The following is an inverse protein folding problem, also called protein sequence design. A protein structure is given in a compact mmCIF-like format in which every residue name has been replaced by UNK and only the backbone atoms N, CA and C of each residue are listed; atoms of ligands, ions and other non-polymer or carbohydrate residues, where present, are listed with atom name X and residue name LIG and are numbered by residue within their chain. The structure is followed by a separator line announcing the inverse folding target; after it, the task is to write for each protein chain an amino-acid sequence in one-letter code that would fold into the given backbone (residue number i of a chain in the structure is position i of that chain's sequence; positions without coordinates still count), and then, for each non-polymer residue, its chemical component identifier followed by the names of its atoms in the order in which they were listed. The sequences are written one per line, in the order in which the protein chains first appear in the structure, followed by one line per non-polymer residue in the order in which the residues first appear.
data_IF_628204481004
#
_entry.id   IF_628204481004
#
_cell.length_a   1.000
_cell.length_b   1.000
_cell.length_c   1.000
_cell.angle_alpha   90.00
_cell.angle_beta   90.00
_cell.angle_gamma   90.00
#
_symmetry.space_group_name_H-M   'P 1'
#
loop_
_entity.id
_entity.type
_entity.pdbx_description
1 polymer ?
#
# COMPACT_ATOMS: atom_id res chain seq x y z
N UNK A 1 15.88 -7.68 -6.29
CA UNK A 1 17.02 -7.10 -6.00
C UNK A 1 17.60 -7.20 -4.25
N UNK A 2 18.93 -7.89 -4.90
CA UNK A 2 20.33 -8.23 -3.80
C UNK A 2 21.13 -7.37 -3.54
N UNK A 3 21.30 -6.78 -2.49
CA UNK A 3 21.93 -5.92 -1.83
C UNK A 3 23.50 -6.01 -1.09
N UNK A 4 24.39 -5.50 -1.34
CA UNK A 4 25.52 -6.09 -0.33
C UNK A 4 25.68 -5.15 0.44
N UNK A 5 26.26 -4.43 1.74
CA UNK A 5 26.34 -3.07 1.97
C UNK A 5 27.54 -3.51 3.05
N UNK A 6 28.26 -2.73 3.31
CA UNK A 6 29.67 -2.69 4.09
C UNK A 6 29.88 -1.98 5.08
N UNK A 7 30.26 -2.56 6.29
CA UNK A 7 30.15 -1.60 7.81
C UNK A 7 31.83 -0.91 8.22
N UNK A 8 31.51 0.54 8.76
CA UNK A 8 32.54 0.43 9.21
C UNK A 8 33.70 -0.45 9.51
N UNK A 9 33.28 -1.24 10.62
CA UNK A 9 34.74 -2.49 10.82
C UNK A 9 35.42 -3.40 9.58
N UNK A 10 34.72 -3.13 8.17
CA UNK A 10 34.98 -3.71 7.22
C UNK A 10 34.26 -5.31 6.93
N UNK A 11 32.90 -5.31 8.03
CA UNK A 11 32.09 -6.90 7.64
C UNK A 11 30.83 -6.11 6.93
N UNK A 12 30.09 -7.18 6.28
CA UNK A 12 29.44 -7.17 5.32
C UNK A 12 28.52 -7.91 5.42
N UNK A 13 26.96 -7.70 4.70
CA UNK A 13 25.86 -8.42 4.76
C UNK A 13 25.10 -8.40 3.49
N UNK A 14 24.42 -9.67 3.23
CA UNK A 14 23.51 -8.95 2.18
C UNK A 14 21.53 -8.89 2.68
N UNK A 15 21.45 -8.11 1.77
CA UNK A 15 19.95 -8.27 2.09
C UNK A 15 19.31 -8.45 0.63
N UNK A 16 17.70 -8.32 0.96
CA UNK A 16 16.86 -8.88 -0.05
C UNK A 16 15.33 -7.90 0.15
N UNK A 17 14.91 -7.96 -1.60
CA UNK A 17 13.99 -7.29 -1.66
C UNK A 17 12.87 -7.75 -2.54
N UNK A 18 11.81 -7.38 -2.69
CA UNK A 18 11.11 -8.20 -3.57
C UNK A 18 10.07 -7.04 -3.87
N UNK A 19 9.69 -6.71 -4.87
CA UNK A 19 8.45 -6.00 -5.44
C UNK A 19 7.44 -6.80 -6.90
N UNK A 20 6.33 -6.53 -6.56
CA UNK A 20 5.92 -6.87 -8.57
C UNK A 20 6.17 -5.70 -9.21
N UNK A 21 6.35 -6.04 -10.65
CA UNK A 21 6.26 -4.57 -11.49
C UNK A 21 4.71 -4.46 -11.99
N UNK A 22 4.01 -3.81 -11.46
CA UNK A 22 2.71 -3.49 -12.27
C UNK A 22 2.41 -2.90 -13.08
N UNK A 23 2.13 -2.94 -14.27
CA UNK A 23 2.64 -2.04 -15.13
C UNK A 23 1.86 -1.13 -15.67
N UNK A 24 0.47 -0.63 -15.08
CA UNK A 24 -0.74 0.36 -15.44
C UNK A 24 -0.70 1.18 -14.33
N UNK A 25 0.00 0.75 -13.26
CA UNK A 25 -0.10 1.73 -11.70
C UNK A 25 0.58 2.46 -11.81
N UNK A 26 2.08 2.40 -12.11
CA UNK A 26 2.87 3.95 -12.04
C UNK A 26 2.70 5.04 -13.15
N UNK A 27 2.21 4.37 -14.48
CA UNK A 27 2.20 5.07 -15.62
C UNK A 27 0.85 4.92 -16.37
N UNK A 28 -0.56 5.68 -16.03
CA UNK A 28 -1.38 5.39 -16.97
C UNK A 28 -1.55 5.86 -18.09
N UNK A 29 -0.43 6.39 -19.16
CA UNK A 29 -0.46 6.67 -20.26
C UNK A 29 -0.68 5.36 -21.47
N UNK A 30 -1.76 5.51 -22.14
CA UNK A 30 -2.88 5.14 -23.01
C UNK A 30 -1.83 4.55 -24.05
N UNK A 31 -0.65 5.33 -24.54
CA UNK A 31 -0.02 5.14 -25.79
C UNK A 31 1.04 4.33 -25.68
N UNK A 32 1.42 3.94 -24.06
CA UNK A 32 2.32 3.02 -23.82
C UNK A 32 1.78 1.39 -23.79
N UNK A 33 2.59 0.66 -24.06
CA UNK A 33 2.21 -0.76 -23.70
C UNK A 33 3.23 -1.17 -22.13
N UNK A 34 2.38 -2.30 -21.77
CA UNK A 34 2.49 -2.96 -20.92
C UNK A 34 4.27 -3.33 -20.68
N UNK A 35 4.73 -3.54 -21.98
CA UNK A 35 6.61 -3.72 -21.82
C UNK A 35 6.91 -2.58 -21.82
N UNK A 36 6.18 -1.26 -22.23
CA UNK A 36 7.04 0.10 -22.40
C UNK A 36 6.83 0.36 -20.66
N UNK A 37 5.89 -0.16 -20.25
CA UNK A 37 5.88 0.04 -18.62
C UNK A 37 6.73 -0.82 -18.07
N UNK A 38 7.15 -2.04 -17.95
CA UNK A 38 8.21 -3.35 -17.34
C UNK A 38 9.37 -2.86 -17.54
N UNK A 39 10.07 -1.76 -18.69
CA UNK A 39 11.09 -1.22 -19.36
C UNK A 39 11.09 -0.11 -18.49
N UNK A 40 10.11 0.84 -18.05
CA UNK A 40 10.22 2.09 -17.34
C UNK A 40 10.38 1.66 -15.89
N UNK A 41 10.03 1.07 -15.53
CA UNK A 41 10.36 0.22 -13.85
C UNK A 41 11.41 -0.21 -13.82
N UNK A 42 11.95 -1.23 -14.87
CA UNK A 42 13.43 -1.50 -15.10
C UNK A 42 14.19 -0.81 -14.83
N UNK A 43 14.13 0.37 -15.82
CA UNK A 43 15.15 2.03 -15.98
C UNK A 43 15.39 2.69 -14.74
N UNK A 44 13.96 2.68 -13.93
CA UNK A 44 14.59 3.84 -12.82
C UNK A 44 15.11 3.09 -11.70
N UNK A 45 15.15 1.90 -12.09
CA UNK A 45 15.78 1.00 -11.04
C UNK A 45 17.20 0.45 -11.47
N UNK A 46 17.57 0.97 -13.08
CA UNK A 46 18.82 0.86 -12.94
C UNK A 46 19.30 2.05 -12.73
N UNK A 47 18.42 3.57 -12.65
CA UNK A 47 19.21 4.35 -12.41
C UNK A 47 19.55 4.82 -10.68
N UNK A 48 18.73 4.33 -10.26
CA UNK A 48 18.63 4.40 -8.18
C UNK A 48 20.14 3.79 -8.15
N UNK A 49 20.30 1.84 -8.87
CA UNK A 49 21.10 1.47 -8.76
C UNK A 49 22.15 2.26 -8.83
N UNK A 50 22.61 3.10 -10.32
CA UNK A 50 23.64 3.79 -10.59
C UNK A 50 24.00 4.66 -9.34
N UNK A 51 23.30 5.86 -8.88
CA UNK A 51 22.97 6.33 -7.82
C UNK A 51 23.68 6.00 -6.86
N UNK A 52 23.26 4.56 -5.71
CA UNK A 52 23.64 4.33 -5.00
C UNK A 52 25.21 3.54 -5.37
N UNK A 53 25.90 3.21 -6.25
CA UNK A 53 27.27 2.75 -6.54
C UNK A 53 28.01 3.94 -7.04
N UNK A 54 27.08 4.95 -7.19
CA UNK A 54 28.13 6.32 -7.91
C UNK A 54 29.01 7.22 -6.97
N UNK A 55 28.51 6.75 -5.63
CA UNK A 55 29.75 7.41 -4.73
C UNK A 55 29.35 6.71 -3.34
N UNK A 56 31.07 6.34 -3.53
CA UNK A 56 30.69 5.19 -2.04
C UNK A 56 31.60 6.05 -0.55
N UNK A 57 31.55 7.15 -0.55
CA UNK A 57 31.14 7.89 0.36
C UNK A 57 30.87 7.20 1.66
N UNK A 58 30.82 6.82 2.78
CA UNK A 58 29.98 5.90 3.76
C UNK A 58 28.92 6.86 4.13
N UNK A 59 27.63 6.64 4.40
CA UNK A 59 26.35 7.04 4.82
C UNK A 59 25.52 5.56 5.69
N UNK A 60 24.67 6.52 6.37
CA UNK A 60 23.68 5.61 7.09
C UNK A 60 22.86 5.11 5.70
N UNK A 61 21.80 4.09 6.35
CA UNK A 61 20.92 3.64 5.44
C UNK A 61 20.08 4.74 4.91
N UNK A 62 19.22 5.55 6.24
CA UNK A 62 18.71 6.55 5.23
C UNK A 62 19.66 7.41 4.58
N UNK A 63 21.09 7.92 5.00
CA UNK A 63 21.47 8.51 4.57
C UNK A 63 22.09 8.50 2.74
N UNK A 64 22.03 7.25 2.11
CA UNK A 64 22.43 6.68 0.97
C UNK A 64 20.89 7.54 0.30
N UNK A 65 19.75 7.27 1.14
CA UNK A 65 18.00 7.87 0.13
C UNK A 65 18.43 9.22 0.23
N UNK A 66 18.98 9.97 1.43
CA UNK A 66 18.60 11.45 1.34
C UNK A 66 19.49 12.31 0.20
N UNK A 67 20.77 11.96 0.03
CA UNK A 67 21.72 11.98 -0.84
C UNK A 67 21.32 12.11 -2.25
N UNK A 68 20.83 10.68 -2.56
CA UNK A 68 20.66 10.52 -4.21
C UNK A 68 19.38 10.85 -4.21
N UNK A 69 18.04 11.34 -4.01
CA UNK A 69 16.81 11.34 -3.70
C UNK A 69 16.41 12.33 -4.87
N UNK A 70 17.14 13.42 -4.62
CA UNK A 70 16.63 14.55 -5.55
C UNK A 70 17.47 14.56 -7.24
N UNK A 71 18.94 14.12 -7.14
CA UNK A 71 19.29 13.74 -8.10
C UNK A 71 18.35 12.93 -9.24
N UNK A 72 18.18 11.66 -8.54
CA UNK A 72 17.26 10.44 -9.25
C UNK A 72 16.56 10.58 -9.84
N UNK A 73 15.70 11.79 -8.99
CA UNK A 73 13.91 12.71 -9.19
C UNK A 73 14.04 13.44 -10.68
N UNK A 74 15.30 14.14 -10.48
CA UNK A 74 15.82 14.94 -11.76
C UNK A 74 16.42 14.02 -13.20
N UNK A 75 16.72 12.91 -13.00
CA UNK A 75 17.43 12.20 -13.78
C UNK A 75 15.87 11.24 -14.57
N UNK A 76 15.42 10.87 -13.84
CA UNK A 76 14.12 9.90 -14.09
C UNK A 76 12.97 11.56 -14.87
N UNK A 77 13.04 12.72 -14.00
CA UNK A 77 11.84 13.59 -14.97
C UNK A 77 12.43 13.85 -16.49
N UNK A 78 13.86 13.86 -16.54
CA UNK A 78 14.63 14.10 -17.85
C UNK A 78 14.21 12.79 -18.94
N UNK A 79 13.57 11.82 -18.57
CA UNK A 79 13.64 11.20 -19.35
C UNK A 79 11.93 10.93 -19.65
N UNK A 80 10.91 11.96 -18.85
CA UNK A 80 9.74 11.86 -18.69
C UNK A 80 8.88 11.17 -18.27
N UNK A 81 9.71 10.44 -17.04
CA UNK A 81 8.77 10.18 -16.18
C UNK A 81 8.48 10.94 -14.73
N UNK A 82 7.11 10.16 -14.46
CA UNK A 82 6.37 10.92 -13.17
C UNK A 82 6.95 10.49 -12.20
N UNK A 83 6.91 11.06 -11.33
CA UNK A 83 7.60 10.79 -9.72
C UNK A 83 6.94 9.89 -9.04
N UNK A 84 5.95 9.27 -9.26
CA UNK A 84 5.45 8.03 -9.02
C UNK A 84 6.16 6.85 -9.45
N UNK A 85 6.52 6.82 -10.63
CA UNK A 85 7.66 6.09 -11.57
C UNK A 85 8.84 5.99 -10.43
N UNK A 86 9.03 6.97 -10.59
CA UNK A 86 10.48 7.45 -10.26
C UNK A 86 11.44 6.45 -8.73
N UNK A 87 10.17 6.56 -7.91
CA UNK A 87 10.15 6.20 -6.76
C UNK A 87 10.50 4.82 -6.39
N UNK A 88 9.98 3.75 -7.91
CA UNK A 88 10.14 2.49 -7.64
C UNK A 88 11.32 1.66 -7.36
N UNK A 89 12.64 2.33 -7.67
CA UNK A 89 13.86 2.18 -7.57
C UNK A 89 14.62 2.58 -6.86
N UNK A 90 14.10 3.24 -6.11
CA UNK A 90 14.78 3.23 -4.39
C UNK A 90 14.02 3.18 -3.13
N UNK A 91 12.57 2.71 -3.61
CA UNK A 91 11.82 2.09 -3.07
C UNK A 91 12.15 0.57 -2.51
N UNK A 92 12.65 -0.06 -3.99
CA UNK A 92 13.14 -1.44 -3.78
C UNK A 92 14.47 -1.74 -3.17
N UNK A 93 15.54 -0.52 -3.24
CA UNK A 93 16.94 -0.89 -3.23
C UNK A 93 17.20 -0.73 -1.33
N UNK A 94 16.15 0.46 -1.09
CA UNK A 94 16.43 1.29 0.23
C UNK A 94 16.03 -0.02 1.46
N UNK A 95 14.71 -1.14 0.94
CA UNK A 95 14.21 -1.93 1.49
C UNK A 95 15.55 -3.00 1.89
N UNK A 96 15.96 -3.42 0.79
CA UNK A 96 16.70 -4.17 0.45
C UNK A 96 18.55 -4.52 1.40
N UNK A 97 18.52 -2.49 1.32
CA UNK A 97 19.94 -2.43 2.41
C UNK A 97 19.34 -2.45 3.95
N UNK A 98 17.81 -1.68 4.11
CA UNK A 98 17.42 -2.18 5.28
C UNK A 98 17.36 -3.06 5.80
N UNK A 99 17.13 -4.11 5.15
CA UNK A 99 17.06 -6.03 5.34
C UNK A 99 18.60 -6.49 5.53
N UNK A 100 19.41 -5.77 4.72
CA UNK A 100 21.31 -5.88 5.22
C UNK A 100 21.24 -5.48 6.18
N UNK A 101 21.26 -4.12 6.93
CA UNK A 101 21.53 -3.49 8.18
C UNK A 101 21.08 -4.31 9.03
N UNK A 102 19.73 -4.82 9.47
CA UNK A 102 18.92 -5.81 10.52
C UNK A 102 19.87 -7.46 10.66
N UNK A 103 20.28 -8.04 9.31
CA UNK A 103 20.92 -8.99 9.34
C UNK A 103 22.14 -8.60 9.83
N UNK A 104 23.19 -8.03 9.45
CA UNK A 104 24.18 -7.49 10.36
C UNK A 104 24.57 -6.82 11.38
N UNK A 105 23.67 -6.81 11.74
CA UNK A 105 22.87 -5.98 13.35
C UNK A 105 22.55 -7.21 14.25
N UNK A 106 22.08 -8.61 13.32
CA UNK A 106 21.82 -9.53 14.13
C UNK A 106 19.85 -8.94 14.65
N UNK A 107 19.43 -7.73 14.53
CA UNK A 107 18.27 -7.39 15.12
C UNK A 107 16.77 -7.42 13.94
N UNK A 108 15.56 -7.29 14.21
CA UNK A 108 14.57 -7.48 13.91
C UNK A 108 14.36 -6.19 13.14
N UNK A 109 13.08 -5.60 11.92
CA UNK A 109 12.92 -4.69 11.36
C UNK A 109 12.50 -3.58 12.63
N UNK A 110 11.66 -3.78 13.21
CA UNK A 110 10.87 -3.47 14.55
C UNK A 110 12.20 -2.49 15.50
N UNK A 111 13.05 -3.67 15.80
CA UNK A 111 13.98 -3.27 16.86
C UNK A 111 15.00 -2.23 16.10
N UNK A 112 15.17 -2.61 15.14
CA UNK A 112 16.07 -1.26 13.78
C UNK A 112 15.81 -0.40 13.66
N UNK A 113 14.18 0.07 13.73
CA UNK A 113 13.91 1.29 13.33
C UNK A 113 13.32 1.79 14.76
N UNK A 114 12.93 1.34 15.63
CA UNK A 114 12.32 1.72 16.56
C UNK A 114 13.61 2.34 17.59
N UNK A 115 15.04 1.86 17.28
CA UNK A 115 16.45 2.80 17.43
C UNK A 115 16.96 3.55 16.83
N UNK A 116 16.13 3.71 15.69
CA UNK A 116 16.52 4.68 14.41
C UNK A 116 17.86 3.90 13.56
N UNK A 117 17.94 2.93 13.59
CA UNK A 117 19.22 2.20 13.08
C UNK A 117 19.59 2.57 11.54
N UNK A 118 18.32 3.26 10.55
CA UNK A 118 18.68 3.87 9.51
C UNK A 118 19.09 4.78 9.21
N UNK A 119 19.14 5.89 10.86
CA UNK A 119 19.87 7.19 10.55
C UNK A 119 18.98 8.28 10.31
N UNK A 120 17.37 8.16 10.66
CA UNK A 120 16.74 9.03 9.96
C UNK A 120 16.35 10.12 10.03
N UNK A 121 17.21 11.28 9.48
CA UNK A 121 17.65 12.35 10.29
C UNK A 121 16.71 13.71 9.69
N UNK A 122 17.35 15.14 9.89
CA UNK A 122 17.69 15.92 8.94
C UNK A 122 17.84 16.24 8.01
N UNK A 123 18.74 15.60 7.38
CA UNK A 123 20.23 15.70 6.31
C UNK A 123 18.85 15.68 5.10
N UNK A 124 17.40 15.53 4.97
CA UNK A 124 16.17 16.01 4.31
C UNK A 124 15.04 16.66 4.78
N UNK A 125 15.00 17.86 4.22
CA UNK A 125 14.35 19.25 4.44
C UNK A 125 12.89 18.72 4.89
N UNK A 126 12.36 17.38 4.26
CA UNK A 126 11.15 17.08 4.52
C UNK A 126 11.37 16.56 6.18
N UNK A 127 11.95 16.03 6.87
CA UNK A 127 12.22 15.02 8.35
C UNK A 127 12.46 16.43 9.27
N UNK A 128 12.85 17.33 8.63
CA UNK A 128 12.88 18.45 9.51
C UNK A 128 12.04 18.68 10.47
N UNK A 129 12.21 18.55 12.22
CA UNK A 129 11.09 19.20 12.97
C UNK A 129 10.17 18.22 13.40
N UNK A 130 10.38 16.63 12.77
CA UNK A 130 9.48 15.70 13.04
C UNK A 130 9.60 14.91 14.02
N UNK A 131 10.71 15.00 14.91
CA UNK A 131 11.56 14.35 16.39
C UNK A 131 11.44 13.09 15.78
N UNK A 132 11.64 12.49 14.49
CA UNK A 132 12.03 11.15 14.23
C UNK A 132 12.74 9.81 15.33
N UNK A 133 13.40 10.39 16.09
CA UNK A 133 13.83 9.35 17.37
C UNK A 133 12.54 9.23 18.08
N UNK A 134 11.77 10.34 18.34
CA UNK A 134 11.04 9.91 19.53
C UNK A 134 9.69 9.36 18.73
N UNK A 135 9.29 9.67 17.70
CA UNK A 135 8.42 9.10 16.85
C UNK A 135 8.80 7.29 16.45
N UNK A 136 9.99 7.66 16.19
CA UNK A 136 9.91 5.63 15.72
C UNK A 136 10.23 4.79 17.30
N UNK A 137 10.50 5.36 18.26
CA UNK A 137 10.92 4.89 19.61
C UNK A 137 9.27 4.51 19.97
N UNK A 138 8.55 5.50 19.93
CA UNK A 138 6.82 5.20 20.27
C UNK A 138 6.29 4.45 19.13
N UNK A 139 7.03 3.69 18.47
CA UNK A 139 5.88 2.84 17.38
C UNK A 139 5.70 1.42 18.21
N UNK A 140 4.54 1.13 18.00
CA UNK A 140 4.08 0.15 18.64
C UNK A 140 3.41 -1.29 17.78
N UNK A 141 3.99 -2.25 16.96
CA UNK A 141 3.62 -2.99 16.04
C UNK A 141 2.91 -3.82 16.84
N UNK A 142 1.90 -4.53 15.89
CA UNK A 142 0.59 -5.34 16.30
C UNK A 142 0.76 -6.62 16.52
N UNK A 143 0.05 -7.66 17.39
CA UNK A 143 0.04 -9.12 16.90
C UNK A 143 -0.98 -9.28 16.07
N UNK A 144 -1.46 -8.94 14.96
CA UNK A 144 -2.22 -9.59 13.68
C UNK A 144 -2.69 -8.34 13.11
N UNK A 145 -2.85 -7.98 11.32
CA UNK A 145 -3.24 -7.24 11.06
C UNK A 145 -4.76 -7.65 10.32
N UNK A 146 -5.31 -7.02 10.29
CA UNK A 146 -6.79 -7.32 9.21
C UNK A 146 -6.50 -7.22 7.88
N UNK A 147 -6.57 -8.39 7.04
CA UNK A 147 -6.29 -8.68 5.51
C UNK A 147 -7.79 -7.67 4.90
N UNK A 148 -7.82 -6.65 3.77
CA UNK A 148 -8.58 -6.31 3.77
C UNK A 148 -9.13 -6.81 2.38
N UNK A 149 -9.99 -6.89 1.90
CA UNK A 149 -10.24 -7.61 1.07
C UNK A 149 -10.77 -6.66 -0.26
N UNK A 150 -10.09 -6.55 -1.32
CA UNK A 150 -11.04 -5.98 -2.36
C UNK A 150 -11.72 -6.26 -3.15
N UNK A 151 -13.15 -6.02 -3.52
CA UNK A 151 -13.85 -6.32 -4.71
C UNK A 151 -14.04 -5.17 -5.59
N UNK A 152 -13.56 -5.88 -6.40
CA UNK A 152 -12.83 -5.27 -8.11
C UNK A 152 -14.25 -4.77 -8.48
N UNK A 153 -14.80 -4.38 -9.81
CA UNK A 153 -15.89 -3.67 -10.67
C UNK A 153 -16.16 -4.85 -10.86
N UNK A 154 -15.78 -5.75 -11.92
CA UNK A 154 -15.78 -7.18 -12.79
C UNK A 154 -16.61 -8.31 -11.73
N UNK A 155 -15.90 -8.36 -10.50
CA UNK A 155 -16.00 -9.44 -9.78
C UNK A 155 -17.23 -9.78 -9.12
N UNK A 156 -17.44 -11.37 -9.51
CA UNK A 156 -18.85 -11.80 -8.86
C UNK A 156 -19.13 -12.00 -7.46
N UNK A 157 -20.67 -11.31 -6.99
CA UNK A 157 -20.68 -11.19 -5.56
C UNK A 157 -21.57 -12.15 -5.12
N UNK A 158 -22.28 -12.89 -5.85
CA UNK A 158 -22.83 -13.89 -6.02
C UNK A 158 -22.50 -15.32 -6.40
N UNK A 159 -22.67 -16.29 -6.26
CA UNK A 159 -22.36 -17.29 -6.93
C UNK A 159 -23.55 -17.93 -8.53
N UNK A 160 -24.39 -16.78 -8.17
CA UNK A 160 -25.19 -16.37 -9.73
C UNK A 160 -24.59 -15.77 -10.62
N UNK A 161 -23.79 -14.81 -10.29
CA UNK A 161 -22.83 -14.11 -11.22
C UNK A 161 -21.82 -14.80 -12.18
N UNK A 162 -21.58 -15.99 -11.50
CA UNK A 162 -20.25 -16.59 -11.92
C UNK A 162 -21.18 -17.65 -13.45
N UNK A 163 -20.61 -17.67 -14.36
CA UNK A 163 -20.38 -18.12 -15.86
C UNK A 163 -19.94 -19.47 -16.02
N UNK A 164 -18.81 -19.42 -15.29
CA UNK A 164 -18.05 -20.70 -15.36
C UNK A 164 -16.93 -20.56 -13.60
N UNK A 165 -17.02 -22.18 -13.28
CA UNK A 165 -16.16 -22.40 -12.21
C UNK A 165 -14.82 -22.91 -12.70
N UNK A 166 -13.49 -22.53 -12.05
CA UNK A 166 -12.18 -22.84 -12.03
C UNK A 166 -12.19 -23.75 -11.81
N UNK A 167 -13.11 -23.93 -10.69
CA UNK A 167 -12.60 -25.35 -9.74
C UNK A 167 -11.49 -26.05 -9.08
N UNK A 168 -10.44 -25.19 -8.44
CA UNK A 168 -9.47 -25.21 -7.69
C UNK A 168 -9.59 -25.46 -6.47
N UNK A 169 -10.87 -25.45 -5.82
CA UNK A 169 -10.95 -25.28 -4.90
C UNK A 169 -11.10 -23.68 -3.13
N UNK A 170 -10.99 -22.97 -4.28
CA UNK A 170 -10.71 -21.59 -3.41
C UNK A 170 -11.92 -21.15 -3.84
N UNK A 171 -12.31 -19.86 -2.70
CA UNK A 171 -13.75 -19.03 -3.62
C UNK A 171 -13.24 -18.28 -4.60
N UNK A 172 -14.78 -18.43 -5.25
CA UNK A 172 -14.69 -17.61 -6.97
C UNK A 172 -15.90 -16.73 -6.43
N UNK A 173 -16.69 -16.11 -5.67
CA UNK A 173 -17.33 -15.10 -5.52
C UNK A 173 -17.09 -14.51 -4.45
N UNK A 174 -17.74 -13.38 -4.21
CA UNK A 174 -17.36 -11.99 -3.20
C UNK A 174 -18.29 -13.23 -1.87
N UNK A 175 -19.35 -13.48 -1.60
CA UNK A 175 -20.42 -14.26 -1.28
C UNK A 175 -18.96 -15.58 -0.44
N UNK A 176 -18.71 -16.15 -1.54
CA UNK A 176 -17.98 -17.39 -0.73
C UNK A 176 -16.54 -16.51 -0.24
N UNK A 177 -15.83 -15.36 -0.97
CA UNK A 177 -14.61 -15.34 0.28
C UNK A 177 -14.87 -14.51 1.39
N UNK A 178 -16.26 -14.27 1.55
CA UNK A 178 -16.38 -14.00 3.35
C UNK A 178 -17.00 -14.74 3.92
N UNK A 179 -17.10 -16.26 3.32
CA UNK A 179 -16.92 -17.12 4.64
C UNK A 179 -16.12 -17.99 4.76
N UNK A 180 -15.49 -18.21 3.62
CA UNK A 180 -13.98 -19.02 3.64
C UNK A 180 -13.16 -18.00 4.20
N UNK A 181 -12.83 -16.89 3.86
CA UNK A 181 -11.54 -16.08 4.88
C UNK A 181 -11.83 -15.58 6.49
N UNK A 182 -13.32 -15.09 6.13
CA UNK A 182 -13.65 -14.39 7.42
C UNK A 182 -13.43 -12.83 7.20
N UNK A 183 -13.28 -12.47 6.33
CA UNK A 183 -12.72 -11.23 6.35
C UNK A 183 -13.91 -10.08 7.28
N UNK A 184 -13.43 -8.82 7.59
CA UNK A 184 -14.22 -7.68 8.29
C UNK A 184 -14.11 -6.65 7.73
N UNK A 185 -13.18 -6.04 6.70
CA UNK A 185 -12.69 -4.90 6.33
C UNK A 185 -12.38 -5.42 4.46
N UNK A 186 -13.01 -4.58 3.75
CA UNK A 186 -12.87 -4.54 2.58
C UNK A 186 -13.00 -3.29 1.60
N UNK A 187 -12.02 -3.80 0.74
CA UNK A 187 -12.01 -2.12 -0.24
C UNK A 187 -13.04 -2.00 -1.47
N UNK A 188 -14.02 -1.61 -1.70
CA UNK A 188 -15.17 -1.42 -2.51
C UNK A 188 -14.84 -0.63 -4.18
N UNK A 189 -14.53 -1.11 -4.80
CA UNK A 189 -14.10 -0.30 -6.06
C UNK A 189 -15.66 0.40 -7.05
N UNK A 190 -14.86 1.96 -7.19
CA UNK A 190 -16.44 2.23 -7.66
C UNK A 190 -15.99 2.74 -8.70
N UNK A 191 -17.28 3.04 -9.69
CA UNK A 191 -16.57 3.16 -11.36
C UNK A 191 -16.92 4.28 -11.80
N UNK A 192 -17.69 5.87 -11.14
CA UNK A 192 -17.88 6.62 -12.11
C UNK A 192 -18.71 6.70 -12.42
N UNK A 193 -19.94 5.62 -12.46
CA UNK A 193 -21.31 5.96 -12.94
C UNK A 193 -22.48 5.97 -11.73
N UNK A 194 -22.42 6.75 -11.31
CA UNK A 194 -23.13 6.85 -9.66
C UNK A 194 -24.60 5.82 -9.99
N UNK A 195 -25.40 5.43 -10.81
CA UNK A 195 -26.51 4.62 -10.92
C UNK A 195 -25.92 3.00 -10.98
N UNK A 196 -24.58 2.76 -11.82
CA UNK A 196 -24.33 1.05 -11.65
C UNK A 196 -23.86 0.82 -10.59
N UNK A 197 -23.03 1.80 -10.19
CA UNK A 197 -22.00 2.09 -8.64
C UNK A 197 -22.86 2.10 -7.42
N UNK A 198 -24.23 2.60 -7.14
CA UNK A 198 -25.71 2.18 -6.36
C UNK A 198 -25.83 0.48 -6.51
N UNK A 199 -26.51 0.45 -7.58
CA UNK A 199 -26.63 -1.34 -8.11
C UNK A 199 -25.81 -2.19 -7.44
N UNK A 200 -24.41 -2.23 -7.57
CA UNK A 200 -23.44 -2.52 -7.56
C UNK A 200 -23.25 -2.78 -5.85
N UNK A 201 -23.38 -1.86 -5.19
CA UNK A 201 -23.14 -1.72 -3.67
C UNK A 201 -24.31 -2.19 -2.92
N UNK A 202 -25.63 -1.75 -3.64
CA UNK A 202 -26.22 -2.57 -3.17
C UNK A 202 -26.33 -3.99 -3.10
N UNK A 203 -26.32 -5.05 -3.97
CA UNK A 203 -25.86 -6.26 -4.44
C UNK A 203 -24.40 -6.92 -3.16
N UNK A 204 -23.77 -5.98 -3.06
CA UNK A 204 -22.93 -6.10 -1.92
C UNK A 204 -22.89 -6.08 -0.24
N UNK A 205 -23.90 -5.03 -0.11
CA UNK A 205 -24.93 -4.83 0.85
C UNK A 205 -25.49 -6.18 1.20
N UNK A 206 -26.20 -6.56 0.40
CA UNK A 206 -27.04 -7.67 0.75
C UNK A 206 -26.10 -9.36 1.09
N UNK A 207 -24.52 -9.19 0.79
CA UNK A 207 -23.79 -10.09 1.09
C UNK A 207 -23.52 -10.01 2.50
N UNK A 208 -22.86 -8.69 3.21
CA UNK A 208 -22.22 -8.19 3.92
C UNK A 208 -22.87 -7.91 5.22
N UNK A 209 -24.36 -7.24 5.12
CA UNK A 209 -25.57 -7.15 5.84
C UNK A 209 -26.15 -8.95 6.35
N UNK A 210 -26.34 -10.05 6.08
CA UNK A 210 -26.29 -10.99 6.39
C UNK A 210 -24.59 -11.41 7.57
N UNK A 211 -23.71 -10.57 7.38
CA UNK A 211 -22.96 -10.88 9.30
C UNK A 211 -23.39 -10.11 10.37
N UNK A 212 -23.29 -10.91 11.10
CA UNK A 212 -23.87 -10.87 12.24
C UNK A 212 -22.80 -10.05 13.27
N UNK A 213 -21.40 -9.53 12.80
CA UNK A 213 -21.06 -9.08 13.13
C UNK A 213 -20.34 -8.10 12.54
N UNK A 214 -19.74 -6.40 12.91
CA UNK A 214 -19.16 -5.33 12.50
C UNK A 214 -18.64 -5.46 11.19
N UNK A 215 -18.74 -4.89 9.71
CA UNK A 215 -17.49 -4.80 8.97
C UNK A 215 -17.52 -3.15 8.79
N UNK A 216 -16.23 -2.97 7.71
CA UNK A 216 -15.75 -1.84 7.77
C UNK A 216 -15.15 -2.28 6.12
N UNK A 217 -15.64 -0.65 5.38
CA UNK A 217 -15.21 -0.60 3.83
C UNK A 217 -14.98 0.49 3.81
N UNK A 218 -13.87 0.68 2.80
CA UNK A 218 -13.35 2.09 2.45
C UNK A 218 -13.75 1.77 0.12
N UNK A 219 -14.49 2.75 0.36
CA UNK A 219 -14.41 3.60 -1.31
C UNK A 219 -13.15 3.54 -2.21
N UNK A 220 -13.18 3.30 -3.20
CA UNK A 220 -11.75 3.14 -4.37
C UNK A 220 -12.49 3.68 -5.63
N UNK A 221 -12.51 5.17 -5.73
CA UNK A 221 -12.77 5.53 -7.15
C UNK A 221 -11.79 5.19 -8.39
N UNK A 222 -10.10 5.03 -8.15
CA UNK A 222 -9.33 4.33 -8.95
C UNK A 222 -9.08 5.43 -9.79
N UNK A 223 -9.32 7.18 -9.66
CA UNK A 223 -9.56 8.10 -10.83
C UNK A 223 -10.54 8.11 -11.85
N UNK A 224 -11.60 7.38 -11.37
CA UNK A 224 -12.82 6.82 -12.07
C UNK A 224 -13.64 8.57 -12.17
N UNK A 225 -13.96 9.11 -10.98
CA UNK A 225 -14.86 10.34 -10.92
C UNK A 225 -14.31 11.45 -11.71
N UNK A 226 -15.50 12.04 -12.34
CA UNK A 226 -14.69 13.52 -13.38
C UNK A 226 -14.06 14.72 -12.27
N UNK A 227 -14.74 14.65 -10.97
CA UNK A 227 -14.80 16.17 -9.97
C UNK A 227 -15.47 15.36 -8.84
N UNK A 228 -15.27 15.94 -7.55
CA UNK A 228 -16.15 15.97 -6.44
C UNK A 228 -17.42 16.21 -6.31
N UNK A 229 -17.85 16.63 -7.38
CA UNK A 229 -19.14 16.85 -7.42
C UNK A 229 -19.78 15.26 -7.66
N UNK A 230 -19.53 14.42 -8.67
CA UNK A 230 -19.83 12.91 -8.89
C UNK A 230 -19.80 12.42 -7.64
N UNK A 231 -18.59 11.95 -6.35
CA UNK A 231 -18.53 11.60 -5.36
C UNK A 231 -19.67 11.50 -4.45
N UNK A 232 -19.54 12.99 -4.44
CA UNK A 232 -20.78 13.77 -3.46
C UNK A 232 -21.89 13.45 -3.83
N UNK A 233 -22.67 13.03 -5.16
CA UNK A 233 -23.44 12.40 -5.90
C UNK A 233 -24.03 11.03 -5.58
N UNK A 234 -22.66 9.79 -5.47
CA UNK A 234 -21.94 9.10 -4.74
C UNK A 234 -22.58 8.79 -3.47
N UNK A 235 -22.05 9.45 -2.46
CA UNK A 235 -22.71 9.28 -1.32
C UNK A 235 -23.84 10.21 -0.64
N UNK A 236 -24.38 11.15 -0.96
CA UNK A 236 -25.72 11.45 -1.51
C UNK A 236 -27.10 9.94 -1.73
N UNK A 237 -26.61 9.44 -2.75
CA UNK A 237 -27.43 7.98 -3.15
C UNK A 237 -27.47 7.04 -2.06
N UNK A 238 -25.98 6.52 -1.46
CA UNK A 238 -26.03 5.91 -0.41
C UNK A 238 -26.38 5.84 0.46
N UNK A 239 -26.61 7.35 1.11
CA UNK A 239 -26.89 7.88 2.25
C UNK A 239 -28.98 7.46 1.78
N UNK A 240 -29.26 7.95 0.98
CA UNK A 240 -30.81 8.19 0.70
C UNK A 240 -31.40 6.68 0.10
N UNK A 241 -30.80 5.82 0.07
CA UNK A 241 -31.36 4.30 -0.14
C UNK A 241 -30.92 3.02 1.04
N UNK A 242 -32.13 2.92 2.02
CA UNK A 242 -32.32 2.34 2.89
C UNK A 242 -31.47 0.97 3.05
N UNK A 243 -31.56 0.38 1.94
CA UNK A 243 -30.74 -0.95 2.13
C UNK A 243 -28.98 -0.54 1.75
N UNK A 244 -28.60 0.22 1.93
CA UNK A 244 -27.34 1.07 1.43
C UNK A 244 -26.94 1.46 3.38
N UNK A 245 -27.92 1.68 4.29
CA UNK A 245 -27.62 2.61 5.57
C UNK A 245 -26.28 1.81 6.32
N UNK A 246 -26.34 0.83 6.38
CA UNK A 246 -25.25 0.21 7.40
C UNK A 246 -23.94 0.39 6.46
N UNK A 247 -23.65 -0.26 4.98
CA UNK A 247 -22.57 0.33 4.38
C UNK A 247 -22.56 1.09 4.43
N UNK A 248 -22.76 2.60 4.19
CA UNK A 248 -22.48 3.67 4.07
C UNK A 248 -22.32 3.82 6.01
N UNK A 249 -22.82 4.00 6.67
CA UNK A 249 -22.07 3.84 8.33
C UNK A 249 -20.79 3.44 8.06
N UNK A 250 -20.73 1.87 7.73
CA UNK A 250 -19.18 1.43 7.49
C UNK A 250 -17.82 2.10 6.95
N UNK A 251 -18.47 3.34 5.86
CA UNK A 251 -17.33 3.43 5.21
C UNK A 251 -16.18 4.17 6.20
N UNK A 252 -15.04 3.76 6.49
CA UNK A 252 -13.92 4.31 6.94
C UNK A 252 -13.50 5.76 6.39
N UNK A 253 -13.42 5.35 4.80
CA UNK A 253 -12.49 6.90 3.83
C UNK A 253 -12.86 6.32 2.13
N UNK A 254 -12.74 7.57 1.65
CA UNK A 254 -12.67 7.70 -0.14
C UNK A 254 -10.85 7.33 -0.48
N UNK A 255 -11.13 6.74 -0.78
CA UNK A 255 -9.74 6.41 -1.59
C UNK A 255 -9.83 6.80 -3.24
N UNK A 256 -8.59 8.20 -3.40
CA UNK A 256 -8.58 9.05 -4.49
C UNK A 256 -9.69 8.40 -5.83
N UNK A 257 -10.68 8.90 -5.22
CA UNK A 257 -12.16 9.35 -5.90
C UNK A 257 -12.15 10.02 -7.20
N UNK A 258 -10.93 10.99 -7.37
CA UNK A 258 -10.93 11.79 -8.70
C UNK A 258 -9.97 11.73 -9.44
N UNK A 259 -9.29 11.97 -10.90
CA UNK A 259 -7.65 12.29 -11.21
C UNK A 259 -6.68 12.66 -10.37
N UNK A 260 -6.16 11.63 -10.64
CA UNK A 260 -4.59 12.08 -10.10
C UNK A 260 -3.94 13.78 -10.54
N UNK A 261 -4.41 13.78 -11.84
CA UNK A 261 -4.39 15.51 -12.21
C UNK A 261 -4.47 16.25 -11.69
N UNK A 262 -5.76 16.31 -10.80
CA UNK A 262 -6.69 17.68 -10.67
C UNK A 262 -6.66 17.08 -8.83
N UNK A 263 -5.83 16.25 -8.23
CA UNK A 263 -5.82 16.11 -7.21
C UNK A 263 -5.40 16.96 -6.14
N UNK A 264 -4.65 17.92 -6.58
CA UNK A 264 -3.63 18.77 -5.44
C UNK A 264 -4.40 20.07 -5.85
N UNK A 265 -5.12 20.21 -7.54
CA UNK A 265 -5.96 21.63 -7.43
C UNK A 265 -6.93 21.64 -6.58
N UNK A 266 -7.66 20.71 -6.69
CA UNK A 266 -9.13 20.39 -6.56
C UNK A 266 -9.27 21.01 -4.93
N UNK A 267 -10.19 21.56 -4.10
CA UNK A 267 -10.44 22.20 -2.78
C UNK A 267 -11.57 21.35 -2.69
N UNK A 268 -11.42 19.74 -1.89
CA UNK A 268 -12.18 19.00 -1.26
C UNK A 268 -13.23 19.32 -0.19
N UNK A 269 -13.04 20.96 0.21
CA UNK A 269 -13.58 21.61 1.15
C UNK A 269 -15.08 22.30 0.51
N UNK A 270 -14.69 22.04 -0.56
CA UNK A 270 -15.98 23.19 -1.66
C UNK A 270 -16.74 21.97 -1.94
N UNK A 271 -16.79 20.86 -1.61
CA UNK A 271 -17.65 19.68 -1.55
C UNK A 271 -17.36 18.50 -0.75
N UNK A 272 -18.18 18.90 0.44
CA UNK A 272 -18.30 18.18 1.79
C UNK A 272 -18.95 16.68 1.67
N UNK A 273 -18.25 15.99 1.42
CA UNK A 273 -18.38 14.19 1.24
C UNK A 273 -18.55 13.36 2.74
N UNK A 274 -18.79 14.19 3.59
CA UNK A 274 -19.24 14.27 4.50
C UNK A 274 -18.09 12.36 4.97
N UNK A 275 -17.55 12.38 4.53
CA UNK A 275 -16.47 10.65 4.78
C UNK A 275 -15.00 11.55 4.64
N UNK A 276 -13.66 10.84 5.24
CA UNK A 276 -12.56 11.45 5.03
C UNK A 276 -12.27 10.95 3.81
N UNK A 277 -11.25 11.32 2.80
CA UNK A 277 -10.55 10.72 1.90
C UNK A 277 -9.38 11.09 1.57
N UNK A 278 -8.70 10.03 0.98
CA UNK A 278 -7.33 9.81 0.89
C UNK A 278 -6.74 9.56 -0.78
N UNK A 279 -5.47 10.30 -0.76
CA UNK A 279 -5.04 10.27 -1.84
C UNK A 279 -3.67 8.80 -1.73
N UNK A 280 -4.08 8.26 -3.14
CA UNK A 280 -3.09 7.30 -3.70
C UNK A 280 -2.24 7.30 -4.55
N UNK A 281 -2.02 6.96 -5.76
CA UNK A 281 -1.64 7.43 -6.93
C UNK A 281 -0.96 8.99 -7.24
N UNK A 282 -1.75 9.84 -6.93
CA UNK A 282 -1.36 11.05 -6.51
C UNK A 282 -0.55 11.57 -5.61
N UNK A 283 0.11 10.79 -4.62
CA UNK A 283 1.14 10.17 -3.86
C UNK A 283 2.65 10.29 -4.48
N UNK A 284 3.00 10.98 -5.26
CA UNK A 284 4.67 10.52 -6.18
C UNK A 284 5.35 11.57 -5.13
N UNK A 285 5.62 12.52 -4.52
CA UNK A 285 6.94 13.69 -4.12
C UNK A 285 6.57 13.76 -2.41
N UNK A 286 7.96 13.59 -2.26
CA UNK A 286 8.17 13.50 -0.44
C UNK A 286 7.23 14.65 0.26
N UNK A 287 6.79 15.73 -0.47
CA UNK A 287 5.45 16.45 0.03
C UNK A 287 4.41 16.71 -0.50
N UNK A 288 3.82 15.48 -0.98
CA UNK A 288 2.65 15.36 -1.66
C UNK A 288 1.24 15.46 -0.89
N UNK A 289 1.46 14.74 0.36
CA UNK A 289 0.57 15.04 1.86
C UNK A 289 0.65 15.81 2.10
N UNK A 290 1.48 16.98 2.07
CA UNK A 290 1.10 18.39 2.90
C UNK A 290 0.43 19.25 2.16
N UNK A 291 0.53 18.80 0.31
CA UNK A 291 0.22 20.04 -0.64
C UNK A 291 -1.72 18.84 -0.53
N UNK A 292 -1.59 17.92 -0.72
CA UNK A 292 -2.82 17.46 -0.42
C UNK A 292 -4.24 17.81 1.16
N UNK A 293 -2.99 17.37 1.97
CA UNK A 293 -3.88 18.11 3.66
C UNK A 293 -4.52 19.70 2.86
N UNK A 294 -3.50 20.27 2.64
CA UNK A 294 -4.02 21.70 2.22
C UNK A 294 -5.19 21.78 1.40
N UNK A 295 -5.20 21.02 0.61
CA UNK A 295 -6.33 20.90 -0.46
C UNK A 295 -7.83 20.07 0.28
N UNK A 296 -7.61 19.75 1.68
CA UNK A 296 -8.64 19.55 2.95
C UNK A 296 -8.97 17.39 2.79
N UNK A 297 -7.80 16.58 1.62
CA UNK A 297 -7.23 15.18 2.41
C UNK A 297 -6.94 15.19 3.77
N UNK A 298 -7.83 13.95 4.85
CA UNK A 298 -7.41 13.32 5.57
C UNK A 298 -6.13 12.39 5.59
N UNK A 299 -5.99 11.69 4.60
CA UNK A 299 -5.19 10.93 4.63
C UNK A 299 -4.13 10.51 3.52
N UNK A 300 -3.40 9.20 3.28
CA UNK A 300 -2.53 9.03 2.21
C UNK A 300 -2.57 7.56 2.26
N UNK A 301 -2.26 6.78 1.32
CA UNK A 301 -1.93 5.30 1.27
C UNK A 301 -0.90 5.00 1.34
N UNK A 302 0.11 3.85 2.20
CA UNK A 302 1.28 3.64 2.36
C UNK A 302 1.33 2.09 1.22
N UNK A 303 2.49 2.25 0.42
CA UNK A 303 2.81 1.26 -0.52
C UNK A 303 4.06 1.01 -0.27
N UNK A 304 4.87 -0.38 -0.34
CA UNK A 304 5.91 -0.86 -0.12
C UNK A 304 6.66 0.19 -1.72
N UNK A 305 6.48 -0.16 -2.66
CA UNK A 305 5.98 0.27 -3.68
C UNK A 305 6.92 2.03 -4.37
N UNK A 306 6.27 2.95 -3.24
CA UNK A 306 6.29 4.14 -3.07
C UNK A 306 7.41 4.29 -2.72
N UNK A 307 8.27 3.69 -1.58
CA UNK A 307 9.03 4.07 -0.64
C UNK A 307 9.06 4.01 0.72
N UNK A 308 9.79 2.76 1.96
CA UNK A 308 9.32 3.03 2.83
C UNK A 308 10.10 4.00 3.74
N UNK A 309 11.18 4.74 3.78
CA UNK A 309 11.20 6.25 4.60
C UNK A 309 9.72 7.06 3.76
N UNK A 310 9.06 7.22 2.55
CA UNK A 310 7.94 7.95 2.61
C UNK A 310 6.99 8.12 3.46
N UNK A 311 6.80 6.41 3.72
CA UNK A 311 5.64 6.06 4.61
C UNK A 311 5.71 6.00 6.41
N UNK A 312 7.32 6.44 6.59
CA UNK A 312 7.58 6.46 7.75
C UNK A 312 7.68 8.25 7.94
N UNK A 313 8.07 8.87 6.97
CA UNK A 313 7.43 10.14 7.11
C UNK A 313 6.32 10.71 7.23
N UNK A 314 5.40 10.23 6.36
CA UNK A 314 4.06 10.51 6.48
C UNK A 314 3.51 10.20 7.55
N UNK A 315 3.76 9.32 8.18
CA UNK A 315 3.18 8.75 9.69
C UNK A 315 3.76 9.61 10.72
N UNK A 316 5.27 10.10 10.75
CA UNK A 316 5.31 10.98 11.37
C UNK A 316 4.87 11.94 11.84
N UNK A 317 4.40 12.86 10.15
CA UNK A 317 3.17 13.74 9.73
C UNK A 317 2.47 14.08 10.31
N UNK A 318 1.17 12.78 10.72
CA UNK A 318 0.44 11.84 11.03
C UNK A 318 -0.35 12.09 12.39
N UNK A 319 1.28 11.58 13.11
CA UNK A 319 1.22 12.19 14.21
C UNK A 319 1.78 13.25 14.78
N UNK A 320 2.15 13.91 14.22
CA UNK A 320 2.34 15.64 14.37
C UNK A 320 1.53 16.31 14.23
N UNK A 321 0.92 16.36 12.93
CA UNK A 321 -0.82 17.06 13.01
C UNK A 321 -1.56 16.62 13.79
N UNK A 322 -2.04 15.53 14.60
CA UNK A 322 -2.40 15.30 15.13
C UNK A 322 -2.51 15.77 16.38
N UNK A 323 -1.31 15.87 17.25
CA UNK A 323 -0.63 16.49 18.20
C UNK A 323 -1.12 17.93 17.97
N UNK A 324 -0.83 18.52 17.30
CA UNK A 324 -1.02 20.01 16.72
C UNK A 324 -2.65 20.20 16.78
N UNK A 325 -3.19 19.40 16.41
CA UNK A 325 -4.70 19.79 16.31
C UNK A 325 -5.63 19.02 17.34
N UNK A 326 -4.80 17.94 18.41
CA UNK A 326 -5.52 17.52 19.18
C UNK A 326 -6.45 16.70 18.56
N UNK A 327 -6.86 16.43 17.66
CA UNK A 327 -7.38 15.31 16.94
C UNK A 327 -7.34 14.58 16.31
N UNK A 328 -7.84 13.01 15.92
CA UNK A 328 -7.11 11.95 15.22
C UNK A 328 -7.76 12.27 14.14
N UNK A 329 -7.66 13.30 13.06
CA UNK A 329 -7.84 13.72 11.78
C UNK A 329 -7.12 13.01 10.71
N UNK A 330 -5.63 13.02 10.73
CA UNK A 330 -4.77 12.67 9.97
C UNK A 330 -4.41 11.21 10.07
N UNK A 331 -4.57 10.05 8.98
CA UNK A 331 -3.93 8.85 9.10
C UNK A 331 -3.52 8.19 7.59
N UNK A 332 -2.68 7.30 7.72
CA UNK A 332 -2.25 6.41 6.57
C UNK A 332 -3.39 5.21 6.25
N UNK A 333 -3.85 4.73 5.26
CA UNK A 333 -4.32 3.41 4.74
C UNK A 333 -3.17 2.37 4.31
N UNK A 334 -2.94 1.43 4.49
CA UNK A 334 -2.11 0.33 3.62
C UNK A 334 -2.43 -0.04 2.67
N UNK A 335 -1.89 -0.39 1.57
CA UNK A 335 -2.18 -1.26 0.50
C UNK A 335 -0.87 -1.97 -0.14
N UNK A 336 -1.20 -3.05 -0.89
CA UNK A 336 -0.16 -4.34 -1.26
C UNK A 336 0.39 -3.78 -2.75
N UNK A 337 -0.78 -3.28 -3.69
CA UNK A 337 -0.22 -3.64 -5.24
C UNK A 337 -0.60 -4.66 -5.33
N UNK A 338 -1.24 -6.04 -4.91
CA UNK A 338 -1.05 -7.22 -4.93
C UNK A 338 -0.13 -7.77 -4.81
N UNK A 339 0.65 -7.42 -3.69
CA UNK A 339 1.71 -8.22 -3.07
C UNK A 339 2.40 -9.87 -3.29
N UNK A 340 2.77 -10.57 -3.73
CA UNK A 340 2.57 -12.03 -3.78
C UNK A 340 3.27 -13.05 -2.59
N UNK A 341 2.69 -13.84 -2.23
CA UNK A 341 3.55 -14.87 -1.09
C UNK A 341 5.26 -14.85 -1.13
N UNK A 342 5.87 -14.47 -0.24
CA UNK A 342 7.46 -14.72 -0.26
C UNK A 342 8.18 -13.41 0.53
N UNK A 343 8.87 -13.04 -0.24
CA UNK A 343 9.37 -11.43 0.76
C UNK A 343 8.76 -10.56 0.44
N UNK A 344 8.08 -10.15 -0.56
CA UNK A 344 7.58 -8.89 -0.73
C UNK A 344 6.58 -8.69 -0.05
N UNK A 345 5.43 -9.77 -0.07
CA UNK A 345 4.35 -9.64 1.11
C UNK A 345 5.05 -9.82 2.67
N UNK A 346 6.06 -10.38 2.77
CA UNK A 346 6.29 -10.22 4.47
C UNK A 346 6.93 -8.87 4.49
N UNK A 347 7.72 -8.11 3.51
CA UNK A 347 8.19 -6.80 3.92
C UNK A 347 6.98 -5.49 4.42
N UNK A 348 6.13 -6.27 2.86
CA UNK A 348 4.98 -5.16 3.29
C UNK A 348 4.03 -5.00 4.65
N UNK A 349 4.02 -6.73 5.34
CA UNK A 349 3.25 -7.08 6.89
C UNK A 349 4.22 -6.40 7.56
N UNK A 350 5.39 -6.03 7.45
CA UNK A 350 6.45 -5.53 8.31
C UNK A 350 6.40 -4.12 8.25
N UNK A 351 6.26 -3.33 6.97
CA UNK A 351 6.40 -1.98 7.34
C UNK A 351 4.45 -1.47 7.89
N UNK A 352 3.76 -2.21 7.69
CA UNK A 352 2.59 -1.88 7.85
C UNK A 352 2.49 -2.20 9.24
N UNK A 353 3.01 -2.92 9.86
CA UNK A 353 2.50 -3.71 11.21
C UNK A 353 3.38 -2.58 12.30
N UNK A 354 4.73 -2.33 11.72
CA UNK A 354 5.93 -1.02 12.42
C UNK A 354 4.94 0.26 12.15
N UNK A 355 4.21 0.68 11.36
CA UNK A 355 3.32 1.88 11.66
C UNK A 355 2.35 1.90 12.19
N UNK A 356 1.38 0.54 12.82
CA UNK A 356 0.69 0.46 13.41
C UNK A 356 -0.82 0.26 12.67
N UNK A 357 -0.65 0.39 11.28
CA UNK A 357 -1.83 0.31 10.46
C UNK A 357 -2.79 -1.09 10.55
N UNK A 358 -3.98 -0.75 11.18
CA UNK A 358 -4.50 -2.03 11.79
C UNK A 358 -5.32 -2.82 10.60
N UNK A 359 -5.24 -2.15 9.20
CA UNK A 359 -5.77 -2.97 8.04
C UNK A 359 -5.13 -3.05 6.86
N UNK A 360 -4.94 -3.79 5.95
CA UNK A 360 -4.32 -3.69 4.92
C UNK A 360 -4.66 -4.42 3.51
N UNK A 361 -4.58 -4.11 2.57
CA UNK A 361 -5.41 -4.53 1.40
C UNK A 361 -4.32 -5.46 1.03
N UNK A 362 -5.40 -6.61 1.17
CA UNK A 362 -4.98 -8.03 0.44
C UNK A 362 -5.98 -8.28 -0.73
N UNK A 363 -4.87 -8.24 -1.80
CA UNK A 363 -5.87 -9.26 -3.00
C UNK A 363 -4.91 -10.24 -3.92
N UNK A 364 -3.29 -10.46 -3.25
CA UNK A 364 -2.47 -11.26 -4.12
C UNK A 364 -2.71 -12.76 -3.97
N UNK A 365 -3.59 -12.81 -2.42
CA UNK A 365 -3.53 -14.16 -2.05
C UNK A 365 -4.65 -14.81 -2.90
N UNK A 366 -6.06 -13.39 -3.81
CA UNK A 366 -6.78 -13.88 -4.21
C UNK A 366 -6.77 -14.04 -5.74
N UNK A 367 -5.59 -13.58 -6.15
CA UNK A 367 -5.67 -13.60 -7.67
C UNK A 367 -4.32 -14.32 -8.17
N UNK A 368 -3.40 -14.94 -6.98
CA UNK A 368 -2.37 -15.78 -7.14
C UNK A 368 -2.49 -16.97 -6.18
N UNK A 369 -2.61 -18.12 -7.09
CA UNK A 369 -2.07 -19.35 -6.38
C UNK A 369 -0.79 -19.29 -5.43
N UNK A 370 -0.71 -18.68 -4.32
CA UNK A 370 0.04 -18.86 -3.19
C UNK A 370 1.56 -18.49 -4.01
N UNK A 371 2.58 -19.77 -3.97
CA UNK A 371 3.69 -19.91 -4.43
C UNK A 371 4.04 -20.99 -4.97
N UNK A 372 2.83 -21.02 -5.89
CA UNK A 372 2.57 -22.78 -6.87
C UNK A 372 3.98 -22.58 -7.91
N UNK A 373 3.90 -21.64 -8.38
CA UNK A 373 4.77 -21.56 -9.77
C UNK A 373 6.47 -21.55 -8.68
N UNK A 374 7.04 -21.18 -7.55
CA UNK A 374 7.86 -21.58 -7.10
C UNK A 374 8.50 -22.90 -6.66
N UNK A 375 9.76 -23.07 -6.42
CA UNK A 375 10.09 -24.78 -6.16
C UNK A 375 10.23 -25.04 -4.77
N UNK A 376 9.93 -26.41 -5.17
CA UNK A 376 9.22 -26.77 -3.74
C UNK A 376 10.09 -26.53 -2.19
N UNK A 377 11.22 -26.73 -2.71
CA UNK A 377 12.27 -26.44 -1.63
C UNK A 377 12.31 -24.97 -0.76
N UNK A 378 12.18 -23.81 -2.05
CA UNK A 378 11.96 -22.80 -1.50
C UNK A 378 9.82 -22.36 -0.97
N UNK A 379 9.29 -23.07 -1.34
CA UNK A 379 7.84 -23.10 -0.44
C UNK A 379 8.07 -23.91 0.85
N UNK A 380 9.16 -24.87 0.95
CA UNK A 380 9.30 -25.34 2.27
C UNK A 380 9.71 -25.16 3.11
N UNK A 381 10.42 -24.22 2.87
CA UNK A 381 11.41 -22.70 3.72
C UNK A 381 10.60 -22.02 3.85
N UNK A 382 9.58 -21.47 3.13
CA UNK A 382 9.25 -20.25 3.91
C UNK A 382 8.10 -20.98 4.78
N UNK A 383 7.42 -21.81 4.56
CA UNK A 383 6.37 -22.32 5.38
C UNK A 383 6.74 -22.90 6.95
N UNK A 384 7.83 -23.24 6.53
CA UNK A 384 8.88 -24.04 7.84
C UNK A 384 9.51 -22.74 8.99
N UNK A 385 9.62 -21.80 8.02
CA UNK A 385 10.69 -20.66 9.02
C UNK A 385 9.09 -19.56 9.46
N UNK A 386 8.27 -19.59 8.78
CA UNK A 386 7.00 -18.73 8.77
C UNK A 386 5.61 -19.23 8.83
N UNK A 387 5.28 -20.16 9.94
CA UNK A 387 4.13 -21.33 9.62
C UNK A 387 3.20 -20.20 10.59
N UNK A 388 3.12 -19.44 10.67
CA UNK A 388 2.18 -18.02 11.87
C UNK A 388 1.62 -17.23 10.11
N UNK A 389 2.54 -17.07 9.05
CA UNK A 389 2.17 -16.44 8.06
C UNK A 389 1.77 -17.31 7.00
N UNK A 390 2.13 -18.63 6.66
CA UNK A 390 1.79 -19.33 5.85
C UNK A 390 1.47 -20.37 5.94
N UNK A 391 0.80 -21.15 4.99
CA UNK A 391 -0.24 -22.63 5.45
C UNK A 391 0.37 -23.32 4.07
N UNK A 392 0.02 -24.79 3.91
CA UNK A 392 0.30 -25.67 2.61
C UNK A 392 -1.53 -25.74 2.76
N UNK A 393 -2.03 -25.43 1.82
CA UNK A 393 -3.18 -25.83 1.03
C UNK A 393 -3.35 -25.42 -0.22
N UNK A 394 -4.40 -26.27 -1.08
CA UNK A 394 -4.50 -26.47 -2.10
C UNK A 394 -3.66 -26.54 -3.29
N UNK A 395 -2.60 -27.31 -3.36
CA UNK A 395 -1.52 -27.69 -3.62
C UNK A 395 -0.37 -26.38 -3.74
N UNK A 396 0.02 -25.27 -3.03
CA UNK A 396 0.61 -24.82 -2.72
C UNK A 396 1.10 -24.03 -1.29
N UNK A 397 1.90 -23.31 -1.02
CA UNK A 397 2.88 -22.57 0.60
C UNK A 397 1.73 -21.75 -0.31
N UNK A 398 0.54 -20.87 0.95
CA UNK A 398 0.13 -19.61 0.41
C UNK A 398 0.08 -18.57 1.48
N UNK A 399 -0.46 -17.48 1.86
CA UNK A 399 -1.16 -17.01 3.35
C UNK A 399 -1.68 -17.59 3.35
N UNK A 400 -1.51 -17.35 4.95
CA UNK A 400 -2.76 -17.92 6.13
C UNK A 400 -3.43 -16.82 6.48
N UNK A 401 -4.87 -16.79 6.06
CA UNK A 401 -5.96 -15.97 6.56
C UNK A 401 -6.62 -16.57 7.37
N UNK A 402 -7.38 -16.19 8.77
CA UNK A 402 -8.36 -17.00 9.15
C UNK A 402 -8.88 -15.43 10.06
N UNK A 403 -10.30 -16.04 10.24
CA UNK A 403 -11.03 -14.72 10.53
C UNK A 403 -10.71 -13.42 10.25
N UNK A 404 -10.20 -13.63 9.00
CA UNK A 404 -9.72 -12.09 7.89
C UNK A 404 -8.85 -11.39 9.01
N UNK A 405 -7.58 -12.26 9.17
CA UNK A 405 -6.33 -11.84 9.80
C UNK A 405 -5.16 -12.76 8.97
#
# INVERSE_FOLDING_TARGET
SLVRIELPDGSGAWGGAAELMAPKWFDKNLDLSNEDNFDQLREVLRLARQAYLGDASPATAFGHFARNHDAHQAAAAAKGYNPLLASYGPALLDRAVMDALCRASGVSFYKAMQANLAGIDASRPEFAGLDMDGFLAGLKPAASIEARHTVGLVDAITSGDLTQRVGDGLPESFEEVVQFYGHRYFKLKVGGNVGADLARLCAIASVLDKLGSPYFISLDGNEQYADAAGVAELLNGMRAVPALARLYASILFVEQPISRKFALDVDLRAAPLGKPVIIDESDGELDTFVQARAKGYAGVSSKTCKGFYKSILNAARCAAWNREEGARRYFMSAEDLTTQAGLSVQQDLALVNLLGIPHVERNGHHYVNGMAALPAAEQSAFLNNHSDVYEYSHGAVRLKIHEGR
#
